data_IF_989978704242
#
_entry.id   IF_989978704242
#
_cell.length_a   1.000
_cell.length_b   1.000
_cell.length_c   1.000
_cell.angle_alpha   90.00
_cell.angle_beta   90.00
_cell.angle_gamma   90.00
#
_symmetry.space_group_name_H-M   'P 1'
#
loop_
_entity.id
_entity.type
_entity.pdbx_description
1 polymer ?
#
# COMPACT_ATOMS: atom_id res chain seq x y z
N UNK A 1 8.85 18.84 7.45
CA UNK A 1 8.74 17.52 6.90
C UNK A 1 6.83 17.68 6.04
N UNK A 2 7.00 16.82 5.01
CA UNK A 2 5.75 16.75 4.96
C UNK A 2 4.62 15.98 5.76
N UNK A 3 3.38 15.93 4.95
CA UNK A 3 2.31 14.79 5.06
C UNK A 3 2.32 13.67 5.05
N UNK A 4 3.05 13.28 4.54
CA UNK A 4 3.14 11.55 4.64
C UNK A 4 4.44 11.16 5.86
N UNK A 5 5.50 11.99 5.79
CA UNK A 5 6.93 12.10 6.63
C UNK A 5 5.83 12.05 7.84
N UNK A 6 5.38 12.67 8.09
CA UNK A 6 4.93 12.67 9.65
C UNK A 6 3.80 11.32 9.78
N UNK A 7 3.09 11.44 8.87
CA UNK A 7 2.22 9.88 9.19
C UNK A 7 3.10 8.66 9.82
N UNK A 8 4.01 9.09 8.99
CA UNK A 8 4.96 7.77 9.11
C UNK A 8 5.85 7.67 10.69
N UNK A 9 6.17 8.52 10.66
CA UNK A 9 7.01 8.79 11.83
C UNK A 9 5.97 8.80 13.20
N UNK A 10 4.23 8.92 13.16
CA UNK A 10 3.67 9.16 14.18
C UNK A 10 3.42 7.38 14.24
N UNK A 11 3.33 6.86 13.12
CA UNK A 11 2.83 5.30 13.21
C UNK A 11 3.92 4.31 13.77
N UNK A 12 5.01 5.14 12.92
CA UNK A 12 6.02 4.05 13.07
C UNK A 12 7.01 4.89 13.08
N UNK A 13 7.76 5.14 14.43
CA UNK A 13 8.96 6.20 14.39
C UNK A 13 10.03 5.62 14.12
N UNK A 14 10.18 4.23 14.11
CA UNK A 14 11.51 3.61 13.71
C UNK A 14 12.06 3.46 12.11
N UNK A 15 10.76 3.48 11.38
CA UNK A 15 10.28 3.96 9.80
C UNK A 15 11.00 5.20 9.41
N UNK A 16 12.27 4.95 8.53
CA UNK A 16 12.56 5.76 7.44
C UNK A 16 11.67 6.06 6.51
N UNK A 17 11.93 7.81 5.79
CA UNK A 17 10.73 7.90 4.34
C UNK A 17 11.73 7.98 3.90
N UNK A 18 11.96 8.00 2.66
CA UNK A 18 12.92 8.18 1.78
C UNK A 18 11.50 8.95 0.44
N UNK A 19 12.35 9.65 -0.60
CA UNK A 19 11.42 10.29 -1.53
C UNK A 19 12.14 10.07 -3.19
N UNK A 20 12.08 8.84 -3.80
CA UNK A 20 12.13 8.47 -5.12
C UNK A 20 11.45 8.78 -6.11
N UNK A 21 11.63 9.62 -7.13
CA UNK A 21 10.71 9.88 -8.05
C UNK A 21 10.32 8.82 -8.75
N UNK A 22 11.50 8.03 -9.16
CA UNK A 22 11.61 7.17 -10.24
C UNK A 22 11.51 5.85 -9.84
N UNK A 23 11.09 5.77 -8.03
CA UNK A 23 10.87 4.18 -8.31
C UNK A 23 9.26 4.35 -7.64
N UNK A 24 8.70 2.58 -7.99
CA UNK A 24 7.11 2.99 -7.64
C UNK A 24 7.43 3.14 -5.91
N UNK A 25 5.82 3.11 -5.23
CA UNK A 25 6.21 3.68 -3.62
C UNK A 25 6.24 1.63 -3.10
N UNK A 26 7.17 1.62 -2.01
CA UNK A 26 7.17 0.11 -1.66
C UNK A 26 8.23 0.46 -0.11
N UNK A 27 7.93 -0.72 0.31
CA UNK A 27 8.51 -0.85 1.48
C UNK A 27 10.09 -1.75 1.20
N UNK A 28 10.61 -1.38 2.06
CA UNK A 28 12.06 -1.68 1.81
C UNK A 28 12.60 -2.32 3.14
N UNK A 29 12.30 -3.49 3.73
CA UNK A 29 12.89 -4.41 4.76
C UNK A 29 14.46 -4.41 4.77
N UNK A 30 15.12 -4.38 4.12
CA UNK A 30 16.66 -3.90 4.13
C UNK A 30 17.08 -2.69 5.41
N UNK A 31 16.79 -1.83 4.58
CA UNK A 31 16.71 -0.50 5.36
C UNK A 31 15.50 0.09 6.09
N UNK A 32 14.17 -1.04 6.15
CA UNK A 32 13.32 -0.56 7.25
C UNK A 32 12.87 0.93 6.40
N UNK A 33 13.15 1.04 5.47
CA UNK A 33 12.07 2.06 4.83
C UNK A 33 11.01 2.50 4.04
N UNK A 34 9.80 3.25 4.23
CA UNK A 34 9.11 3.90 3.01
C UNK A 34 9.55 4.31 2.29
N UNK A 35 9.11 3.83 1.00
CA UNK A 35 10.13 4.36 -0.44
C UNK A 35 8.81 5.27 -0.63
N UNK A 36 8.73 6.35 -1.10
CA UNK A 36 7.58 6.86 -1.71
C UNK A 36 8.11 7.70 -3.11
N UNK A 37 7.46 7.13 -3.89
CA UNK A 37 7.62 6.60 -5.59
C UNK A 37 6.37 8.04 -5.96
N UNK A 38 6.29 8.25 -7.28
CA UNK A 38 5.61 9.17 -7.81
C UNK A 38 4.36 8.68 -8.72
N UNK A 39 4.05 6.99 -8.13
CA UNK A 39 2.96 6.80 -8.67
C UNK A 39 1.65 6.64 -7.46
N UNK A 40 1.19 7.97 -6.82
CA UNK A 40 0.05 8.14 -5.76
C UNK A 40 -0.46 8.60 -6.22
N UNK A 41 -0.31 9.27 -7.55
CA UNK A 41 -1.28 10.15 -8.63
C UNK A 41 -2.26 9.27 -9.21
N UNK A 42 -2.03 8.17 -9.61
CA UNK A 42 -2.23 7.27 -10.92
C UNK A 42 -4.02 6.83 -9.82
N UNK A 43 -5.04 7.20 -9.85
CA UNK A 43 -6.37 6.84 -9.33
C UNK A 43 -7.23 5.61 -9.68
N UNK A 44 -6.32 5.22 -10.57
CA UNK A 44 -6.81 4.04 -11.87
C UNK A 44 -5.44 2.34 -11.44
N UNK A 45 -5.31 2.20 -10.16
CA UNK A 45 -4.42 0.81 -10.11
C UNK A 45 -5.52 -0.46 -9.73
N UNK A 46 -6.67 0.06 -9.48
CA UNK A 46 -7.64 -0.95 -9.10
C UNK A 46 -7.05 -1.42 -7.59
N UNK A 47 -6.48 -0.52 -7.09
CA UNK A 47 -6.32 -0.98 -5.52
C UNK A 47 -7.22 -0.49 -4.53
N UNK A 48 -7.85 0.16 -4.40
CA UNK A 48 -8.92 0.72 -4.13
C UNK A 48 -10.22 -0.47 -3.73
N UNK A 49 -10.46 -0.25 -5.49
CA UNK A 49 -11.49 -1.53 -6.01
C UNK A 49 -11.03 -3.40 -5.37
N UNK A 50 -10.03 -3.54 -5.29
CA UNK A 50 -9.99 -4.59 -4.54
C UNK A 50 -10.11 -4.69 -3.11
N UNK A 51 -9.94 -3.34 -2.62
CA UNK A 51 -10.20 -3.45 -0.99
C UNK A 51 -11.64 -3.39 -0.97
N UNK A 52 -12.35 -2.73 -2.01
CA UNK A 52 -13.55 -2.99 -1.65
C UNK A 52 -14.53 -4.42 -1.79
N UNK A 53 -13.94 -5.03 -2.87
CA UNK A 53 -14.61 -6.30 -3.67
C UNK A 53 -14.22 -7.24 -2.14
N UNK A 54 -12.75 -8.01 -1.80
CA UNK A 54 -11.77 -8.30 -1.79
C UNK A 54 -11.70 -8.16 -0.01
N UNK A 55 -12.05 -7.28 0.58
CA UNK A 55 -11.74 -6.62 1.70
C UNK A 55 -13.08 -6.42 2.41
N UNK A 56 -13.63 -6.45 1.39
CA UNK A 56 -15.55 -6.17 1.94
C UNK A 56 -15.58 -4.62 2.80
N UNK A 57 -14.65 -3.89 2.23
CA UNK A 57 -14.41 -2.68 3.00
C UNK A 57 -15.11 -1.42 2.16
N UNK A 58 -16.25 -1.48 2.34
CA UNK A 58 -17.12 -0.49 1.33
C UNK A 58 -16.86 1.45 1.07
N UNK A 59 -16.13 1.54 2.33
CA UNK A 59 -15.79 2.97 2.89
C UNK A 59 -14.32 3.17 1.82
N UNK A 60 -13.47 2.30 1.43
CA UNK A 60 -12.08 2.49 0.85
C UNK A 60 -12.22 3.90 0.28
N UNK A 61 -13.01 4.13 -0.85
CA UNK A 61 -13.05 5.50 -1.50
C UNK A 61 -12.88 6.76 -0.68
N UNK A 62 -13.47 6.88 0.71
CA UNK A 62 -13.41 7.69 1.45
C UNK A 62 -12.49 8.81 2.17
N UNK A 63 -11.42 7.65 1.48
CA UNK A 63 -9.74 7.88 2.03
C UNK A 63 -9.21 8.41 0.45
N UNK A 64 -7.62 8.66 0.76
CA UNK A 64 -6.92 9.56 -0.66
C UNK A 64 -6.60 8.10 -0.60
N UNK A 65 -5.88 7.98 -2.07
CA UNK A 65 -5.14 6.94 -2.27
C UNK A 65 -3.34 6.89 -2.37
N UNK A 66 -2.69 8.56 -1.38
CA UNK A 66 -1.81 8.77 -0.67
C UNK A 66 -1.99 8.19 0.74
N UNK A 67 -2.68 8.44 1.00
CA UNK A 67 -2.86 7.63 2.49
C UNK A 67 -3.30 5.84 2.52
N UNK A 68 -4.05 5.66 1.68
CA UNK A 68 -3.95 3.96 1.40
C UNK A 68 -2.91 3.24 1.18
N UNK A 69 -1.74 3.98 0.14
CA UNK A 69 -0.39 3.35 0.04
C UNK A 69 0.39 3.86 0.98
N UNK A 70 0.80 4.72 1.34
CA UNK A 70 1.53 4.68 2.87
C UNK A 70 1.09 3.91 4.08
N UNK A 71 -0.56 3.93 4.40
CA UNK A 71 -0.89 2.41 5.34
C UNK A 71 -0.60 1.12 4.53
N UNK A 72 -1.03 0.66 3.47
CA UNK A 72 -0.20 -0.22 2.56
C UNK A 72 1.43 -0.86 3.04
N UNK A 73 1.94 -0.06 2.81
CA UNK A 73 3.56 0.30 3.02
C UNK A 73 3.95 0.00 4.73
N UNK A 74 3.38 0.81 5.28
CA UNK A 74 3.54 0.58 6.66
C UNK A 74 3.14 -1.24 7.41
N UNK A 75 2.00 -1.56 6.65
CA UNK A 75 1.35 -2.75 6.34
C UNK A 75 2.57 -3.85 6.14
N UNK A 76 3.30 -3.72 5.65
CA UNK A 76 4.32 -4.82 5.66
C UNK A 76 5.35 -4.68 6.45
N UNK A 77 5.62 -3.33 6.75
CA UNK A 77 6.60 -3.33 7.92
C UNK A 77 6.20 -4.10 9.10
N UNK A 78 4.39 -3.80 9.75
CA UNK A 78 4.05 -4.23 10.55
C UNK A 78 3.81 -5.99 10.66
N UNK A 79 3.59 -6.47 9.16
CA UNK A 79 2.92 -8.08 9.28
C UNK A 79 4.40 -8.89 8.25
N UNK A 80 5.34 -8.17 7.97
CA UNK A 80 6.30 -8.94 7.57
C UNK A 80 7.47 -9.47 8.38
N UNK A 81 7.99 -10.95 7.72
CA UNK A 81 8.86 -11.65 8.41
C UNK A 81 10.68 -11.00 7.56
N UNK A 82 10.54 -9.81 8.28
CA UNK A 82 12.24 -9.27 7.96
C UNK A 82 12.13 -9.25 6.33
N UNK A 83 11.22 -9.50 5.75
CA UNK A 83 11.23 -8.82 4.07
C UNK A 83 11.41 -10.68 3.24
N UNK A 84 11.29 -11.52 4.16
CA UNK A 84 11.19 -12.72 3.50
C UNK A 84 9.87 -13.11 2.87
N UNK A 85 9.71 -13.77 1.82
CA UNK A 85 8.61 -13.98 0.70
C UNK A 85 8.91 -15.68 0.72
N UNK A 86 8.04 -16.95 0.52
CA UNK A 86 8.25 -17.86 -0.27
C UNK A 86 8.71 -18.08 -1.04
N UNK A 87 9.18 -18.84 -1.92
CA UNK A 87 9.36 -19.27 -3.41
C UNK A 87 8.00 -19.22 -4.48
N UNK A 88 6.80 -19.57 -3.84
CA UNK A 88 5.86 -19.23 -4.53
C UNK A 88 5.41 -18.12 -4.47
N UNK A 89 5.45 -16.91 -3.45
CA UNK A 89 5.38 -15.38 -3.76
C UNK A 89 6.48 -14.95 -4.87
N UNK A 90 7.77 -14.99 -4.77
CA UNK A 90 8.49 -14.97 -5.36
C UNK A 90 7.94 -15.37 -6.88
N UNK A 91 7.82 -16.40 -7.34
CA UNK A 91 7.07 -16.56 -9.01
C UNK A 91 5.35 -15.48 -8.81
N UNK A 92 4.97 -15.45 -7.87
CA UNK A 92 3.64 -14.72 -8.15
C UNK A 92 4.12 -13.26 -8.37
N UNK A 93 5.18 -12.96 -7.53
CA UNK A 93 5.45 -11.43 -7.80
C UNK A 93 6.08 -11.12 -9.32
N UNK A 94 7.04 -12.27 -9.34
CA UNK A 94 7.60 -12.49 -10.95
C UNK A 94 6.67 -11.59 -12.30
N UNK A 95 5.77 -13.00 -12.24
CA UNK A 95 4.50 -13.13 -12.86
C UNK A 95 3.77 -12.04 -13.03
N UNK A 96 3.48 -10.94 -12.06
CA UNK A 96 2.91 -9.72 -11.77
C UNK A 96 3.92 -9.02 -12.51
N UNK A 97 4.97 -8.91 -12.31
CA UNK A 97 5.91 -8.05 -13.11
C UNK A 97 6.06 -7.80 -14.55
N UNK A 98 5.72 -8.65 -15.18
CA UNK A 98 5.51 -9.35 -16.57
C UNK A 98 4.07 -8.38 -17.23
N UNK A 99 3.43 -8.16 -16.27
CA UNK A 99 1.90 -7.66 -16.62
C UNK A 99 1.72 -6.37 -16.39
N UNK A 100 1.35 -5.45 -17.47
CA UNK A 100 1.33 -4.08 -17.16
C UNK A 100 -0.10 -3.51 -16.34
N UNK A 101 -0.10 -3.84 -15.53
CA UNK A 101 -0.99 -3.59 -14.47
C UNK A 101 -2.01 -1.99 -14.60
N UNK A 102 -0.95 -1.12 -14.98
CA UNK A 102 -1.90 0.16 -14.72
C UNK A 102 -2.78 0.52 -16.06
N UNK A 103 -2.55 -0.63 -17.23
CA UNK A 103 -3.34 -0.20 -18.43
C UNK A 103 -5.16 -0.29 -18.33
N UNK A 104 -5.91 1.08 -18.19
CA UNK A 104 -6.97 0.91 -18.48
C UNK A 104 -7.58 -0.51 -19.40
N UNK A 105 -7.01 -1.14 -19.99
CA UNK A 105 -7.77 -2.33 -20.87
C UNK A 105 -7.38 -3.51 -19.80
N UNK A 106 -6.72 -3.63 -18.64
CA UNK A 106 -6.35 -4.22 -17.82
C UNK A 106 -7.31 -5.28 -17.20
N UNK A 107 -8.57 -6.23 -17.38
CA UNK A 107 -9.52 -6.97 -16.28
C UNK A 107 -9.13 -6.86 -14.69
N UNK A 108 -10.35 -6.71 -13.75
CA UNK A 108 -10.00 -6.49 -12.89
C UNK A 108 -9.44 -7.54 -12.00
N UNK A 109 -9.61 -9.22 -12.80
CA UNK A 109 -8.91 -10.61 -12.47
C UNK A 109 -6.91 -10.09 -12.25
N UNK A 110 -6.74 -9.58 -13.62
CA UNK A 110 -5.16 -9.58 -14.10
C UNK A 110 -4.69 -7.89 -13.14
N UNK A 111 -4.99 -7.21 -13.15
CA UNK A 111 -5.44 -5.93 -11.89
C UNK A 111 -5.39 -6.96 -10.39
N UNK A 112 -6.16 -7.54 -9.64
CA UNK A 112 -6.01 -8.10 -8.51
C UNK A 112 -4.97 -9.12 -8.43
N UNK A 113 -4.42 -9.80 -9.42
CA UNK A 113 -3.44 -11.02 -9.15
C UNK A 113 -2.27 -10.31 -8.15
N UNK A 114 -1.77 -8.86 -8.85
CA UNK A 114 -0.93 -8.61 -7.19
C UNK A 114 -1.08 -8.20 -6.19
N UNK A 115 -2.43 -8.47 -5.83
CA UNK A 115 -2.90 -7.80 -4.37
C UNK A 115 -3.58 -8.69 -3.93
N UNK A 116 -3.56 -9.72 -4.67
CA UNK A 116 -4.43 -10.79 -3.67
C UNK A 116 -3.21 -11.99 -3.38
N UNK A 117 -1.67 -11.64 -3.69
CA UNK A 117 -0.42 -12.36 -3.23
C UNK A 117 -0.53 -11.94 -2.04
N UNK A 118 -0.73 -12.94 -0.90
CA UNK A 118 -0.65 -13.15 0.48
C UNK A 118 -0.21 -11.79 1.22
N UNK A 119 0.97 -11.55 1.14
CA UNK A 119 2.05 -10.42 1.80
C UNK A 119 1.26 -9.23 1.24
N UNK A 120 0.88 -9.23 -0.04
CA UNK A 120 0.54 -7.81 -0.34
C UNK A 120 -1.43 -7.51 0.23
N UNK A 121 -2.06 -9.07 0.51
CA UNK A 121 -3.22 -9.07 1.23
C UNK A 121 -3.04 -8.69 2.46
N UNK A 122 -2.28 -9.06 3.22
CA UNK A 122 -1.72 -9.06 4.40
C UNK A 122 -1.92 -7.30 4.75
N UNK A 123 -0.99 -6.86 3.90
CA UNK A 123 -0.56 -5.96 3.76
C UNK A 123 -1.46 -4.63 4.06
N UNK A 124 -2.62 -4.97 3.05
CA UNK A 124 -3.48 -4.26 3.18
C UNK A 124 -4.83 -4.36 4.39
N UNK A 125 -4.75 -5.58 4.70
CA UNK A 125 -5.56 -5.98 5.67
C UNK A 125 -5.31 -5.45 7.24
N UNK A 126 -3.71 -5.02 7.37
CA UNK A 126 -3.80 -4.35 8.06
C UNK A 126 -3.87 -2.74 8.19
N UNK A 127 -3.89 -2.34 7.16
CA UNK A 127 -4.12 -1.08 6.78
C UNK A 127 -5.87 -0.63 7.17
N UNK A 128 -6.82 -1.22 6.44
CA UNK A 128 -7.91 -1.25 6.87
C UNK A 128 -8.39 -1.51 8.64
N UNK A 129 -7.67 -2.61 9.13
CA UNK A 129 -7.77 -2.28 10.40
C UNK A 129 -7.39 -1.59 11.11
N UNK A 130 -5.88 -1.30 10.68
CA UNK A 130 -5.84 0.42 11.47
C UNK A 130 -6.74 1.31 11.35
N UNK A 131 -7.41 1.72 10.13
CA UNK A 131 -8.46 3.05 9.80
C UNK A 131 -9.64 2.71 10.64
N UNK A 132 -10.04 1.74 10.92
CA UNK A 132 -10.80 0.99 11.98
C UNK A 132 -10.67 1.13 13.54
N UNK A 133 -9.62 1.27 13.91
CA UNK A 133 -9.33 1.01 14.92
C UNK A 133 -8.68 2.70 15.38
N UNK A 134 -8.58 3.26 14.25
CA UNK A 134 -8.13 4.48 14.48
C UNK A 134 -9.06 5.49 13.59
N UNK A 135 -10.22 6.23 13.99
CA UNK A 135 -11.28 6.39 12.95
C UNK A 135 -10.77 7.81 13.04
N UNK A 136 -10.29 8.61 14.17
CA UNK A 136 -10.03 9.95 14.07
C UNK A 136 -9.16 10.07 13.56
N UNK A 137 -7.97 9.98 13.85
CA UNK A 137 -6.49 9.57 13.17
C UNK A 137 -6.62 9.64 11.41
N UNK A 138 -7.31 8.71 11.59
CA UNK A 138 -7.46 8.21 9.49
C UNK A 138 -7.99 9.13 8.97
N UNK A 139 -9.11 9.84 9.65
CA UNK A 139 -10.02 11.26 9.25
C UNK A 139 -8.65 12.46 9.12
N UNK A 140 -8.00 12.66 9.94
CA UNK A 140 -6.93 13.57 10.50
C UNK A 140 -6.02 13.44 9.17
N UNK A 141 -5.65 12.60 9.09
CA UNK A 141 -4.55 12.05 7.87
C UNK A 141 -4.45 12.10 6.88
N UNK A 142 -6.25 11.82 6.54
CA UNK A 142 -6.84 12.06 5.14
C UNK A 142 -6.78 13.49 4.71
N UNK A 143 -7.03 14.01 5.93
CA UNK A 143 -7.22 16.02 5.31
C UNK A 143 -5.45 16.27 5.21
N UNK A 144 -4.98 15.86 5.61
CA UNK A 144 -3.66 16.57 5.76
C UNK A 144 -2.62 16.13 4.10
N UNK A 145 -3.30 14.81 3.77
CA UNK A 145 -2.58 14.48 2.80
C UNK A 145 -3.34 14.75 1.21
N UNK A 146 -4.55 15.16 1.46
CA UNK A 146 -5.26 15.42 0.09
C UNK A 146 -4.93 16.73 -0.29
#
# INVERSE_FOLDING_TARGET
MNALSFIVKTIAPRVKVIYELESPTCFDHDIKAVIIGNDFQTDDCGFMRHIVEKHNFADAYNYSMSLWSVLHELGHYFTGDDGYISDEEAVQYAICAMIPRKHADASPEIQNMYFDIESEYNATEWAINWIVSHPRLARIYNRLVK
#
